data_IF_574058280544
#
_entry.id   IF_574058280544
#
_cell.length_a   1.000
_cell.length_b   1.000
_cell.length_c   1.000
_cell.angle_alpha   90.00
_cell.angle_beta   90.00
_cell.angle_gamma   90.00
#
_symmetry.space_group_name_H-M   'P 1'
#
loop_
_entity.id
_entity.type
_entity.pdbx_description
1 polymer ?
#
# COMPACT_ATOMS: atom_id res chain seq x y z
N UNK A 1 3.26 -17.93 -1.95
CA UNK A 1 2.13 -18.11 -2.19
C UNK A 1 1.26 -16.63 -1.68
N UNK A 2 1.65 -16.28 -0.66
CA UNK A 2 0.67 -14.43 -0.30
C UNK A 2 -0.16 -13.86 -0.55
N UNK A 3 1.28 -13.21 -1.63
CA UNK A 3 0.44 -12.53 -2.65
C UNK A 3 -0.20 -12.99 -3.46
N UNK A 4 -0.11 -14.42 -4.36
CA UNK A 4 -1.34 -14.52 -5.09
C UNK A 4 -2.49 -14.48 -4.66
N UNK A 5 -2.31 -14.84 -3.48
CA UNK A 5 -3.59 -15.31 -2.42
C UNK A 5 -5.03 -14.23 -2.44
N UNK A 6 -3.82 -12.78 -2.01
CA UNK A 6 -4.16 -11.79 -1.66
C UNK A 6 -4.42 -10.77 -3.00
N UNK A 7 -3.88 -10.82 -4.15
CA UNK A 7 -4.38 -10.54 -5.71
C UNK A 7 -5.52 -11.37 -6.01
N UNK A 8 -5.83 -12.64 -6.11
CA UNK A 8 -6.66 -13.63 -6.48
C UNK A 8 -8.04 -13.17 -5.17
N UNK A 9 -7.80 -12.78 -4.02
CA UNK A 9 -9.62 -12.78 -3.72
C UNK A 9 -9.55 -11.62 -3.56
N UNK A 10 -8.60 -10.50 -3.59
CA UNK A 10 -8.87 -9.07 -4.07
C UNK A 10 -10.09 -8.82 -5.66
N UNK A 11 -9.11 -9.74 -6.24
CA UNK A 11 -10.05 -9.77 -7.72
C UNK A 11 -11.42 -10.67 -7.58
N UNK A 12 -11.43 -11.12 -7.28
CA UNK A 12 -12.84 -12.11 -7.23
C UNK A 12 -13.61 -11.23 -6.37
N UNK A 13 -12.97 -10.34 -5.18
CA UNK A 13 -14.10 -10.24 -4.34
C UNK A 13 -14.39 -8.53 -5.57
N UNK A 14 -13.86 -8.01 -5.85
CA UNK A 14 -13.74 -6.97 -6.85
C UNK A 14 -15.06 -6.70 -7.58
N UNK A 15 -14.73 -8.25 -8.96
CA UNK A 15 -15.90 -8.63 -9.70
C UNK A 15 -16.95 -8.53 -9.68
N UNK A 16 -16.82 -9.31 -7.84
CA UNK A 16 -18.54 -9.57 -7.46
C UNK A 16 -18.77 -8.57 -7.34
N UNK A 17 -18.27 -7.48 -6.38
CA UNK A 17 -18.91 -5.83 -5.87
C UNK A 17 -19.45 -5.37 -7.08
N UNK A 18 -18.63 -5.26 -8.19
CA UNK A 18 -18.70 -4.96 -9.24
C UNK A 18 -19.87 -5.43 -9.90
N UNK A 19 -20.09 -6.20 -10.00
CA UNK A 19 -21.73 -6.50 -10.39
C UNK A 19 -23.10 -6.70 -9.71
N UNK A 20 -22.65 -6.01 -8.22
CA UNK A 20 -23.49 -6.29 -7.27
C UNK A 20 -23.38 -5.01 -6.85
N UNK A 21 -24.30 -3.92 -6.72
CA UNK A 21 -23.84 -2.32 -6.20
C UNK A 21 -24.71 -2.58 -4.89
N UNK A 22 -25.24 -3.94 -4.21
CA UNK A 22 -25.77 -3.92 -2.65
C UNK A 22 -24.50 -4.02 -2.24
N UNK A 23 -23.52 -4.98 -2.68
CA UNK A 23 -22.24 -5.52 -2.22
C UNK A 23 -21.19 -4.47 -2.08
N UNK A 24 -20.97 -3.77 -3.14
CA UNK A 24 -19.72 -2.69 -3.56
C UNK A 24 -20.19 -1.37 -2.33
N UNK A 25 -21.79 -1.06 -2.28
CA UNK A 25 -22.36 -0.22 -0.85
C UNK A 25 -21.98 -0.77 0.39
N UNK A 26 -22.31 -1.74 0.83
CA UNK A 26 -21.91 -2.49 1.79
C UNK A 26 -20.48 -2.93 2.02
N UNK A 27 -19.51 -2.65 1.38
CA UNK A 27 -18.29 -3.07 1.26
C UNK A 27 -17.46 -1.66 1.75
N UNK A 28 -17.76 -0.49 0.53
CA UNK A 28 -17.11 1.04 0.69
C UNK A 28 -16.73 1.53 2.07
N UNK A 29 -15.70 1.90 2.44
CA UNK A 29 -15.82 2.89 3.52
C UNK A 29 -16.30 4.26 3.53
N UNK A 30 -17.44 3.92 4.05
CA UNK A 30 -17.87 4.96 4.48
C UNK A 30 -17.96 5.46 6.16
N UNK A 31 -17.11 6.74 6.50
CA UNK A 31 -16.72 7.00 7.78
C UNK A 31 -17.94 7.24 8.56
N UNK A 32 -19.12 7.85 8.45
CA UNK A 32 -20.41 7.69 9.07
C UNK A 32 -20.95 6.71 9.58
N UNK A 33 -20.98 5.64 8.81
CA UNK A 33 -21.74 4.38 9.07
C UNK A 33 -20.87 3.65 9.63
N UNK A 34 -19.44 4.04 9.96
CA UNK A 34 -18.16 3.07 11.08
C UNK A 34 -18.37 4.10 12.30
N UNK A 35 -18.55 5.10 12.39
CA UNK A 35 -18.65 5.64 13.79
C UNK A 35 -19.73 5.79 14.18
N UNK A 36 -20.73 5.99 13.58
CA UNK A 36 -22.74 6.24 14.28
C UNK A 36 -23.51 4.84 13.99
N UNK A 37 -23.02 3.86 13.20
CA UNK A 37 -23.69 2.67 13.18
C UNK A 37 -22.50 1.29 13.03
N UNK A 38 -21.32 1.71 13.73
CA UNK A 38 -20.40 0.40 14.15
C UNK A 38 -19.84 -0.38 13.13
N UNK A 39 -20.03 0.21 11.73
CA UNK A 39 -19.81 -1.11 10.65
C UNK A 39 -18.17 -0.71 10.22
N UNK A 40 -17.41 -1.74 11.36
CA UNK A 40 -16.55 -1.54 11.79
C UNK A 40 -15.44 -2.69 10.35
N UNK A 41 -16.19 -3.38 9.69
CA UNK A 41 -15.43 -4.10 8.88
C UNK A 41 -15.45 -3.11 7.37
N UNK A 42 -15.70 -2.00 7.91
CA UNK A 42 -15.82 -1.33 6.25
C UNK A 42 -14.13 -0.69 6.23
N UNK A 43 -13.79 -0.87 7.43
CA UNK A 43 -12.26 -0.29 7.48
C UNK A 43 -11.22 -1.44 6.89
N UNK A 44 -11.82 -2.50 6.55
CA UNK A 44 -11.04 -3.73 6.14
C UNK A 44 -11.52 -3.63 4.43
N UNK A 45 -12.96 -3.98 4.70
CA UNK A 45 -13.15 -4.32 3.21
C UNK A 45 -12.80 -3.48 2.35
N UNK A 46 -13.02 -2.16 2.34
CA UNK A 46 -13.04 -1.09 1.48
C UNK A 46 -11.25 -1.39 0.48
N UNK A 47 -10.66 -2.19 1.43
CA UNK A 47 -9.34 -2.17 0.51
C UNK A 47 -9.03 -3.67 -0.45
N UNK A 48 -10.44 -4.46 -0.42
CA UNK A 48 -10.44 -5.53 -1.32
C UNK A 48 -11.58 -5.59 -2.37
N UNK A 49 -12.43 -4.12 -2.62
CA UNK A 49 -13.07 -3.42 -3.72
C UNK A 49 -12.30 -2.45 -4.71
N UNK A 50 -12.97 -2.51 -5.97
CA UNK A 50 -12.84 -1.12 -6.81
C UNK A 50 -13.69 -0.62 -7.17
N UNK A 51 -13.58 0.70 -7.92
CA UNK A 51 -14.76 1.70 -8.66
C UNK A 51 -15.02 0.98 -10.23
N UNK A 52 -13.95 0.74 -10.65
CA UNK A 52 -14.19 -0.09 -11.54
C UNK A 52 -12.71 -1.21 -12.20
N UNK A 53 -12.79 -1.87 -13.40
CA UNK A 53 -11.69 -3.18 -13.71
C UNK A 53 -10.24 -2.10 -14.03
N UNK A 54 -10.05 -1.35 -14.22
CA UNK A 54 -9.14 -0.20 -14.75
C UNK A 54 -8.28 0.09 -13.44
N UNK A 55 -9.55 0.36 -12.53
CA UNK A 55 -8.66 0.55 -11.16
C UNK A 55 -8.46 -0.67 -9.99
N UNK A 56 -8.85 -1.83 -10.34
CA UNK A 56 -8.66 -2.93 -9.83
C UNK A 56 -7.64 -3.84 -10.85
N UNK A 57 -7.45 -3.24 -11.75
CA UNK A 57 -6.28 -4.42 -12.40
C UNK A 57 -4.85 -3.14 -12.45
N UNK A 58 -4.99 -1.95 -12.38
CA UNK A 58 -3.48 -1.09 -12.29
C UNK A 58 -3.00 -1.59 -10.56
N UNK A 59 -3.93 -2.25 -9.38
CA UNK A 59 -3.81 -2.24 -7.92
C UNK A 59 -3.43 -3.17 -7.82
N UNK A 60 -3.26 -4.11 -8.70
CA UNK A 60 -3.19 -5.73 -8.46
C UNK A 60 -1.84 -6.03 -9.82
N UNK A 61 -2.08 -5.03 -10.53
CA UNK A 61 0.05 -4.81 -11.11
C UNK A 61 0.95 -4.74 -10.43
N UNK A 62 0.84 -3.35 -10.00
CA UNK A 62 1.17 -2.85 -9.26
C UNK A 62 1.92 -3.60 -7.86
N UNK A 63 0.60 -4.08 -7.40
CA UNK A 63 0.81 -5.00 -5.74
C UNK A 63 1.67 -6.18 -6.59
N UNK A 64 1.61 -6.87 -7.79
CA UNK A 64 2.53 -8.33 -8.05
C UNK A 64 3.89 -7.60 -8.15
N UNK A 65 3.87 -6.46 -9.60
CA UNK A 65 5.57 -6.20 -9.73
C UNK A 65 6.37 -5.48 -8.42
N UNK A 66 5.65 -4.90 -7.44
CA UNK A 66 6.34 -4.14 -6.38
C UNK A 66 6.17 -5.15 -5.07
N UNK A 67 5.31 -6.02 -4.87
CA UNK A 67 5.40 -6.38 -3.56
C UNK A 67 5.73 -8.30 -3.58
N UNK A 68 6.69 -8.37 -5.15
CA UNK A 68 6.54 -9.67 -5.10
C UNK A 68 8.32 -9.57 -4.71
N UNK A 69 8.84 -8.82 -5.34
CA UNK A 69 10.76 -8.64 -4.40
C UNK A 69 10.59 -8.18 -3.00
N UNK A 70 9.74 -7.32 -2.44
CA UNK A 70 9.77 -7.39 -0.87
C UNK A 70 9.05 -8.69 -0.16
N UNK A 71 8.17 -9.41 -0.90
CA UNK A 71 7.80 -10.73 -0.65
C UNK A 71 9.20 -11.51 -0.82
N UNK A 72 9.56 -11.81 -1.22
CA UNK A 72 10.94 -12.93 -1.30
C UNK A 72 11.80 -12.13 -0.28
N UNK A 73 12.17 -10.83 -0.10
CA UNK A 73 12.81 -10.64 1.02
C UNK A 73 12.50 -11.03 2.47
N UNK A 74 11.18 -10.90 2.48
CA UNK A 74 10.52 -11.20 3.56
C UNK A 74 10.92 -13.05 4.26
N UNK A 75 10.24 -13.28 3.23
CA UNK A 75 10.53 -15.08 2.92
C UNK A 75 11.28 -15.84 2.68
N UNK A 76 12.64 -15.08 2.60
CA UNK A 76 14.08 -15.51 2.50
C UNK A 76 14.68 -15.37 3.59
N UNK A 77 15.35 -16.08 4.49
CA UNK A 77 16.01 -16.14 5.57
C UNK A 77 17.47 -15.57 5.44
N UNK A 78 18.15 -15.86 3.92
CA UNK A 78 19.39 -14.52 4.16
C UNK A 78 18.98 -13.68 3.59
N UNK A 79 18.24 -13.32 2.52
CA UNK A 79 17.36 -11.99 1.95
C UNK A 79 17.24 -11.29 4.00
N UNK A 80 16.54 -11.44 4.44
CA UNK A 80 15.95 -10.93 5.70
C UNK A 80 17.02 -10.71 6.77
N UNK A 81 17.67 -11.73 7.01
CA UNK A 81 18.87 -11.41 7.81
C UNK A 81 19.79 -10.40 7.77
N UNK A 82 20.10 -9.76 5.90
CA UNK A 82 20.83 -8.94 5.30
C UNK A 82 20.28 -7.78 5.76
N UNK A 83 18.69 -7.84 5.64
CA UNK A 83 18.07 -6.20 5.45
C UNK A 83 17.69 -6.14 6.88
N UNK A 84 17.74 -7.23 7.85
CA UNK A 84 16.87 -6.84 8.88
C UNK A 84 17.73 -6.81 10.58
N UNK A 85 18.98 -7.19 10.49
CA UNK A 85 20.24 -7.65 11.39
C UNK A 85 19.98 -8.49 12.46
N UNK A 86 18.70 -9.40 11.60
CA UNK A 86 17.79 -10.26 12.79
C UNK A 86 18.61 -12.34 13.00
N UNK A 87 18.31 -12.75 14.31
CA UNK A 87 18.72 -13.80 14.76
C UNK A 87 17.83 -14.57 13.53
N UNK A 88 18.08 -15.98 13.45
CA UNK A 88 17.47 -16.87 12.67
C UNK A 88 16.45 -18.12 12.94
N UNK A 89 16.01 -17.33 13.64
CA UNK A 89 14.59 -17.93 14.61
C UNK A 89 13.24 -17.51 14.02
N UNK A 90 13.24 -16.27 13.11
CA UNK A 90 12.36 -15.86 12.31
C UNK A 90 12.23 -16.64 10.56
N UNK A 91 11.83 -17.94 10.82
CA UNK A 91 11.11 -18.79 9.79
C UNK A 91 10.15 -17.87 8.79
N UNK A 92 10.18 -18.59 7.50
CA UNK A 92 9.76 -18.08 6.46
C UNK A 92 7.70 -18.00 6.66
N UNK A 93 7.37 -18.44 7.73
CA UNK A 93 5.99 -17.98 8.17
C UNK A 93 5.98 -16.89 9.08
N UNK A 94 7.00 -16.29 9.68
CA UNK A 94 6.94 -15.11 9.81
C UNK A 94 7.27 -14.07 8.88
N UNK A 95 8.26 -14.24 7.36
CA UNK A 95 7.85 -13.05 7.04
C UNK A 95 6.78 -13.46 5.82
N UNK A 96 5.76 -14.09 6.01
CA UNK A 96 4.50 -14.17 5.16
C UNK A 96 3.68 -13.42 6.15
N UNK A 97 3.87 -13.45 7.40
CA UNK A 97 2.78 -13.19 8.51
C UNK A 97 3.07 -11.42 8.21
N UNK A 98 4.53 -11.09 8.38
CA UNK A 98 4.70 -9.59 8.22
C UNK A 98 4.18 -8.81 7.12
N UNK A 99 4.12 -9.41 6.02
CA UNK A 99 4.15 -9.08 5.07
C UNK A 99 2.29 -8.71 4.82
N UNK A 100 1.65 -9.83 5.57
CA UNK A 100 -0.10 -9.70 5.72
C UNK A 100 -0.48 -8.31 6.38
N UNK A 101 0.59 -8.40 7.97
CA UNK A 101 0.84 -7.31 8.20
C UNK A 101 0.82 -6.28 7.94
N UNK A 102 1.64 -5.89 7.23
CA UNK A 102 2.11 -4.75 6.62
C UNK A 102 1.09 -4.40 5.78
N UNK A 103 0.72 -5.12 4.88
CA UNK A 103 -0.63 -5.04 4.14
C UNK A 103 -2.25 -4.40 4.51
N UNK A 104 -2.78 -5.19 5.26
CA UNK A 104 -3.54 -5.20 6.27
C UNK A 104 -3.57 -3.34 7.23
N UNK A 105 -2.48 -4.15 7.60
CA UNK A 105 -2.19 -2.30 8.54
C UNK A 105 -2.45 -1.24 8.08
N UNK A 106 -1.93 -1.42 6.34
CA UNK A 106 -1.73 -0.16 5.42
C UNK A 106 -3.14 0.49 5.43
N UNK A 107 -4.09 -0.67 4.83
CA UNK A 107 -5.40 -0.76 4.54
C UNK A 107 -6.09 0.10 5.71
N UNK A 108 -5.80 -0.22 6.75
CA UNK A 108 -6.37 0.28 8.07
C UNK A 108 -5.90 1.66 8.46
N UNK A 109 -4.35 2.09 8.00
CA UNK A 109 -3.93 3.39 8.18
C UNK A 109 -4.13 4.05 7.40
N UNK A 110 -4.37 3.65 6.55
CA UNK A 110 -4.57 4.72 4.97
C UNK A 110 -6.34 4.96 5.23
N UNK A 111 -6.93 4.28 6.15
CA UNK A 111 -8.66 4.69 6.10
C UNK A 111 -8.96 5.86 7.11
N UNK A 112 -7.99 5.77 8.29
CA UNK A 112 -7.67 7.17 9.58
C UNK A 112 -8.01 8.54 8.83
N UNK A 113 -7.40 8.96 7.74
CA UNK A 113 -7.86 10.51 7.23
C UNK A 113 -8.89 10.53 7.13
N UNK A 114 -9.50 9.60 6.35
CA UNK A 114 -11.26 9.88 5.83
C UNK A 114 -12.06 9.20 7.29
N UNK A 115 -11.58 8.68 8.45
CA UNK A 115 -12.46 8.43 9.54
C UNK A 115 -12.47 9.78 10.28
N UNK A 116 -11.40 10.43 10.42
CA UNK A 116 -11.24 11.75 10.66
C UNK A 116 -12.26 13.02 10.63
N UNK A 117 -12.23 12.86 8.79
CA UNK A 117 -12.19 14.43 8.37
C UNK A 117 -13.61 13.92 7.88
N UNK A 118 -14.42 12.79 7.75
CA UNK A 118 -16.08 12.57 7.15
C UNK A 118 -16.40 11.75 8.19
N UNK A 119 -16.20 11.78 9.84
CA UNK A 119 -17.20 11.38 10.03
C UNK A 119 -18.74 11.54 10.43
N UNK A 120 -18.98 12.72 10.18
CA UNK A 120 -20.01 13.60 9.84
C UNK A 120 -20.60 13.56 8.81
N UNK A 121 -20.12 13.30 7.62
CA UNK A 121 -20.53 13.08 6.01
C UNK A 121 -21.09 12.20 5.77
N UNK A 122 -22.78 11.31 5.36
CA UNK A 122 -23.27 10.22 5.29
C UNK A 122 -22.98 9.98 3.76
N UNK A 123 -22.69 11.07 3.14
CA UNK A 123 -22.18 11.04 1.58
C UNK A 123 -20.67 10.71 1.55
N UNK A 124 -19.59 10.64 1.78
CA UNK A 124 -18.26 10.30 1.57
C UNK A 124 -18.41 8.75 1.47
N UNK A 125 -17.60 8.40 0.33
CA UNK A 125 -17.62 6.63 0.70
C UNK A 125 -15.94 7.04 -0.33
N UNK A 126 -15.65 5.63 0.09
CA UNK A 126 -13.87 5.55 -0.49
C UNK A 126 -13.78 3.99 -0.68
N UNK A 127 -12.82 3.85 -1.54
CA UNK A 127 -12.47 2.08 -1.67
C UNK A 127 -11.49 2.06 -2.94
N UNK A 128 -10.81 1.07 -2.61
CA UNK A 128 -9.07 0.47 -3.35
C UNK A 128 -8.30 0.01 -2.03
N UNK A 129 -7.68 -0.61 -2.98
CA UNK A 129 -5.90 -1.27 -2.15
C UNK A 129 -5.53 -0.35 -2.27
N UNK A 130 -5.14 0.81 -3.18
CA UNK A 130 -4.72 2.04 -3.32
C UNK A 130 -3.20 2.44 -2.08
N UNK A 131 -4.26 2.52 -0.80
CA UNK A 131 -3.40 3.39 0.57
C UNK A 131 -2.56 1.85 0.91
N UNK A 132 -2.55 1.11 0.59
CA UNK A 132 -1.83 -0.55 1.13
C UNK A 132 -0.66 -0.80 -0.48
N UNK A 133 -1.33 -0.50 -1.53
CA UNK A 133 -0.38 -0.42 -2.67
C UNK A 133 0.74 0.63 -2.72
N UNK A 134 0.37 1.88 -2.43
CA UNK A 134 1.20 2.78 -1.94
C UNK A 134 2.20 2.20 -0.77
N UNK A 135 2.00 1.91 0.37
CA UNK A 135 2.98 1.19 1.07
C UNK A 135 4.04 0.22 0.78
N UNK A 136 3.70 -0.57 -0.09
CA UNK A 136 4.28 -1.76 -0.80
C UNK A 136 5.27 -0.81 -1.96
N UNK A 137 4.77 0.07 -2.89
CA UNK A 137 5.54 0.74 -3.56
C UNK A 137 6.73 1.82 -2.75
N UNK A 138 6.84 2.36 -1.59
CA UNK A 138 7.35 3.13 -0.89
C UNK A 138 8.53 2.33 0.06
N UNK A 139 7.89 0.70 -0.08
CA UNK A 139 8.85 -0.20 0.38
C UNK A 139 9.90 -0.56 -0.28
N UNK A 140 9.00 -0.88 -1.85
CA UNK A 140 10.24 -0.76 -2.54
C UNK A 140 11.29 0.16 -2.97
N UNK A 141 10.96 1.51 -2.85
CA UNK A 141 11.81 2.56 -3.60
C UNK A 141 12.74 2.82 -2.05
N UNK A 142 12.55 2.02 -0.98
CA UNK A 142 13.27 2.19 0.18
C UNK A 142 14.53 1.27 0.06
N UNK A 143 14.31 0.10 -0.32
CA UNK A 143 15.09 -0.98 -0.40
C UNK A 143 15.22 -1.38 -1.45
N UNK A 144 14.92 -0.77 -3.02
CA UNK A 144 15.83 -0.90 -4.47
C UNK A 144 15.74 0.77 -4.84
N UNK A 145 16.28 1.67 -3.97
CA UNK A 145 16.52 3.07 -4.53
C UNK A 145 16.93 3.65 -6.03
N UNK A 146 17.80 2.87 -6.57
CA UNK A 146 18.09 2.96 -7.75
C UNK A 146 18.45 1.85 -8.80
N UNK A 147 17.12 1.21 -8.35
CA UNK A 147 16.54 0.82 -9.44
C UNK A 147 15.37 1.61 -10.48
N UNK A 148 15.70 1.45 -11.74
CA UNK A 148 14.89 2.11 -13.05
C UNK A 148 13.41 1.47 -13.07
N UNK A 149 12.40 2.66 -12.68
CA UNK A 149 11.14 2.62 -12.94
C UNK A 149 10.63 3.40 -14.19
N UNK A 150 9.41 2.89 -14.90
CA UNK A 150 9.69 3.57 -16.10
C UNK A 150 7.90 4.52 -15.73
N UNK A 151 7.84 5.69 -15.36
CA UNK A 151 6.84 6.60 -15.37
C UNK A 151 6.17 6.80 -16.53
N UNK A 152 4.65 6.54 -16.37
CA UNK A 152 4.07 6.12 -17.86
C UNK A 152 3.95 5.16 -19.01
N UNK A 153 5.43 3.88 -18.43
CA UNK A 153 5.54 2.82 -18.95
C UNK A 153 6.68 3.28 -19.93
N UNK A 154 7.17 4.70 -20.02
CA UNK A 154 8.11 4.94 -21.21
C UNK A 154 9.12 5.85 -20.53
N UNK A 155 8.65 6.54 -19.59
CA UNK A 155 10.16 7.34 -19.32
C UNK A 155 11.04 6.93 -17.77
N UNK A 156 12.19 6.27 -17.88
CA UNK A 156 13.08 6.04 -17.09
C UNK A 156 13.64 6.92 -15.91
N UNK A 157 13.83 6.51 -14.64
CA UNK A 157 13.49 7.42 -13.42
C UNK A 157 13.89 6.43 -12.59
N UNK A 158 15.43 6.90 -11.77
CA UNK A 158 15.15 5.93 -10.61
C UNK A 158 14.29 6.01 -9.64
N UNK A 159 14.18 4.62 -8.66
CA UNK A 159 13.19 4.67 -7.85
C UNK A 159 13.35 5.42 -6.44
N UNK A 160 14.12 6.04 -6.78
CA UNK A 160 14.30 7.10 -5.20
C UNK A 160 13.71 8.39 -5.73
N UNK A 161 13.63 8.90 -6.74
CA UNK A 161 12.92 10.20 -7.36
C UNK A 161 10.89 9.86 -8.02
N UNK A 162 10.94 8.89 -7.78
CA UNK A 162 9.79 8.61 -8.53
C UNK A 162 8.62 8.35 -6.80
N UNK A 163 9.66 7.54 -6.14
CA UNK A 163 9.09 8.32 -4.53
C UNK A 163 8.95 9.56 -3.56
N UNK A 164 10.08 10.60 -4.52
CA UNK A 164 9.46 12.17 -4.15
C UNK A 164 8.74 12.43 -5.21
N UNK A 165 8.40 12.22 -6.35
CA UNK A 165 7.57 12.45 -6.96
C UNK A 165 6.34 12.21 -6.62
N UNK A 166 6.07 11.00 -6.35
CA UNK A 166 4.81 10.49 -5.34
C UNK A 166 4.36 11.41 -4.51
N UNK A 167 5.44 11.47 -3.53
CA UNK A 167 5.01 12.43 -1.90
C UNK A 167 4.32 14.21 -2.65
N UNK A 168 5.23 14.38 -3.56
CA UNK A 168 4.59 16.07 -3.74
C UNK A 168 3.32 16.18 -4.91
N UNK A 169 3.39 14.58 -5.96
CA UNK A 169 1.81 14.55 -6.21
C UNK A 169 0.64 14.21 -5.37
N UNK A 170 0.75 13.72 -4.57
CA UNK A 170 -0.40 12.87 -3.96
C UNK A 170 -0.40 14.17 -2.42
N UNK A 171 0.37 15.28 -2.58
CA UNK A 171 0.30 16.30 -1.41
C UNK A 171 -0.38 17.35 -2.07
N UNK A 172 -0.12 17.48 -3.23
CA UNK A 172 -0.53 18.65 -4.16
C UNK A 172 -1.73 18.03 -4.67
N UNK A 173 -2.33 16.97 -4.76
CA UNK A 173 -3.64 16.67 -5.08
C UNK A 173 -4.37 16.67 -4.02
N UNK A 174 -3.86 16.25 -2.75
CA UNK A 174 -4.71 16.37 -1.66
C UNK A 174 -4.97 17.95 -1.09
N UNK A 175 -4.17 18.84 -0.96
CA UNK A 175 -4.74 20.20 -1.29
C UNK A 175 -5.36 20.72 -2.23
N UNK A 176 -5.32 20.02 -3.21
CA UNK A 176 -6.15 20.91 -4.62
C UNK A 176 -7.96 20.14 -4.40
N UNK A 177 -7.91 19.03 -3.62
CA UNK A 177 -9.39 18.26 -3.94
C UNK A 177 -10.04 18.21 -5.31
N UNK A 178 -11.40 17.47 -5.10
CA UNK A 178 -11.82 17.55 -5.81
C UNK A 178 -11.52 16.55 -7.51
N UNK A 179 -10.74 15.58 -7.02
CA UNK A 179 -10.30 14.28 -7.97
C UNK A 179 -11.07 13.32 -7.68
N UNK A 180 -11.89 13.13 -7.22
CA UNK A 180 -12.54 11.77 -6.54
C UNK A 180 -11.41 10.48 -6.35
N UNK A 181 -10.47 11.29 -5.96
CA UNK A 181 -9.06 9.93 -5.30
C UNK A 181 -8.72 10.37 -4.05
N UNK A 182 -8.94 9.31 -2.88
CA UNK A 182 -8.21 9.62 -1.67
C UNK A 182 -6.59 9.59 -1.35
N UNK A 183 -6.42 11.03 -1.85
CA UNK A 183 -4.57 11.14 -1.73
C UNK A 183 -4.40 10.83 -0.39
N UNK A 184 -4.77 11.57 0.49
CA UNK A 184 -4.37 11.28 2.02
C UNK A 184 -4.13 9.79 2.38
N UNK A 185 -5.36 8.77 2.18
CA UNK A 185 -5.24 7.72 1.99
C UNK A 185 -4.60 7.25 1.78
N UNK A 186 -3.32 7.49 0.52
CA UNK A 186 -2.10 6.92 -0.71
C UNK A 186 -1.02 7.43 0.71
N UNK A 187 -1.35 8.78 1.09
CA UNK A 187 0.43 9.47 1.61
C UNK A 187 0.39 8.78 3.01
N UNK A 188 -0.99 8.14 4.33
CA UNK A 188 -1.00 7.54 5.27
C UNK A 188 -0.49 6.15 5.06
N UNK A 189 -1.08 5.66 3.83
CA UNK A 189 -0.24 4.03 3.36
C UNK A 189 1.11 4.16 3.43
N UNK A 190 1.46 4.60 2.46
CA UNK A 190 2.60 5.16 1.95
C UNK A 190 3.59 5.15 3.24
N UNK A 191 3.35 6.26 4.66
CA UNK A 191 4.00 6.55 5.44
C UNK A 191 4.10 5.49 6.35
N UNK A 192 2.97 4.73 6.61
CA UNK A 192 2.84 3.67 7.00
C UNK A 192 3.82 2.42 6.71
N UNK A 193 3.59 2.36 5.30
CA UNK A 193 5.00 1.16 4.90
C UNK A 193 6.54 1.56 5.32
N UNK A 194 6.75 2.61 5.66
CA UNK A 194 7.77 3.27 5.55
C UNK A 194 8.06 2.96 7.13
N UNK A 195 6.99 3.85 7.96
CA UNK A 195 7.70 3.45 9.19
C UNK A 195 7.35 2.04 9.75
N UNK A 196 7.14 0.80 8.85
CA UNK A 196 6.59 -0.33 9.58
C UNK A 196 8.02 -1.10 9.47
N UNK A 197 8.64 -0.40 8.16
CA UNK A 197 10.23 -0.89 7.81
C UNK A 197 11.34 -0.30 8.80
N UNK A 198 10.98 0.81 9.24
CA UNK A 198 11.84 1.32 10.31
C UNK A 198 11.70 0.33 11.56
N UNK A 199 10.50 -0.02 11.81
CA UNK A 199 10.52 -0.39 13.18
C UNK A 199 11.04 -2.26 13.07
N UNK A 200 10.76 -2.91 12.07
CA UNK A 200 11.23 -4.16 12.01
C UNK A 200 12.37 -4.19 10.76
N UNK A 201 13.01 -3.13 10.41
CA UNK A 201 14.18 -3.56 9.75
C UNK A 201 15.05 -1.90 9.60
N UNK A 202 15.02 -1.43 10.72
CA UNK A 202 16.14 -0.12 11.00
C UNK A 202 17.06 -0.15 9.86
N UNK A 203 18.01 -0.63 9.41
CA UNK A 203 19.57 -1.16 8.28
C UNK A 203 18.91 -0.99 7.12
N UNK A 204 17.94 -0.64 6.98
CA UNK A 204 16.88 -0.96 5.54
C UNK A 204 16.99 0.91 5.70
N UNK A 205 16.92 1.64 6.40
CA UNK A 205 17.08 3.04 5.87
C UNK A 205 18.29 3.26 5.81
N UNK A 206 19.73 2.49 6.69
CA UNK A 206 21.04 3.18 6.42
C UNK A 206 21.36 2.40 5.69
N UNK A 207 21.07 1.58 5.09
CA UNK A 207 21.11 0.74 3.85
C UNK A 207 20.56 1.73 2.48
N UNK A 208 19.49 2.51 2.66
CA UNK A 208 19.07 3.35 1.66
C UNK A 208 19.95 4.72 1.44
N UNK A 209 20.10 5.13 2.27
CA UNK A 209 21.51 6.27 2.60
C UNK A 209 22.38 5.90 1.75
N UNK A 210 23.00 5.01 1.67
CA UNK A 210 24.31 4.70 1.48
C UNK A 210 24.23 4.07 0.16
N UNK A 211 23.54 3.34 -1.01
CA UNK A 211 23.08 3.21 -1.89
C UNK A 211 23.14 5.28 -2.91
N UNK A 212 22.48 5.91 -1.92
CA UNK A 212 21.84 7.17 -3.07
C UNK A 212 23.94 7.73 -2.28
N UNK A 213 24.54 7.43 -1.83
CA UNK A 213 25.62 8.15 -1.57
C UNK A 213 26.95 7.38 -2.81
N UNK A 214 26.37 5.88 -2.81
CA UNK A 214 27.43 5.31 -3.57
C UNK A 214 26.63 5.58 -5.02
N UNK A 215 25.83 7.01 -5.77
CA UNK A 215 25.46 7.08 -7.19
C UNK A 215 26.00 8.40 -7.13
N UNK A 216 26.97 9.18 -6.16
CA UNK A 216 27.41 10.08 -6.42
C UNK A 216 28.81 10.13 -6.65
N UNK A 217 29.45 8.96 -5.62
CA UNK A 217 30.80 8.91 -5.64
C UNK A 217 31.37 7.91 -7.04
#
# INVERSE_FOLDING_TARGET
MTIQIIVLITAVISVYALSSRPALEKMMLNPYQVVHHKQYWRVITHGFIHGDYLHLFFNMYVLWEFGRPIFTIFTNQVAFTQVMDGDDWWGSHLGQNLFLMMYLGAIFVASVPALIKHRNNPGYNSLGASGAVSAVVLIFVLLFPTSTLYLFFAIPIPAFLAGILFFVYESYMNKRGGTGVAHDAHLFGALYGLLFMAMIAPSSITGFVGKLMAMIN
#
